data_IF_780210878023
#
_entry.id   IF_780210878023
#
_cell.length_a   1.000
_cell.length_b   1.000
_cell.length_c   1.000
_cell.angle_alpha   90.00
_cell.angle_beta   90.00
_cell.angle_gamma   90.00
#
_symmetry.space_group_name_H-M   'P 1'
#
loop_
_entity.id
_entity.type
_entity.pdbx_description
1 polymer ?
#
# COMPACT_ATOMS: atom_id res chain seq x y z
N UNK A 1 0.03 0.87 -12.26
CA UNK A 1 -1.44 0.76 -12.06
C UNK A 1 -1.32 0.77 -10.47
N UNK A 2 -1.91 2.05 -9.70
CA UNK A 2 -1.92 2.42 -8.30
C UNK A 2 -3.83 2.47 -8.39
N UNK A 3 -3.66 2.42 -6.82
CA UNK A 3 -5.30 2.52 -5.98
C UNK A 3 -4.86 3.34 -4.89
N UNK A 4 -5.31 4.59 -4.84
CA UNK A 4 -5.33 5.34 -3.88
C UNK A 4 -6.33 6.80 -3.27
N UNK A 5 -6.83 6.78 -1.85
CA UNK A 5 -7.77 7.91 -1.80
C UNK A 5 -7.24 9.08 -2.50
N UNK A 6 -8.33 10.07 -3.00
CA UNK A 6 -8.11 11.34 -3.37
C UNK A 6 -9.62 11.84 -2.61
N UNK A 7 -9.43 13.60 -2.59
CA UNK A 7 -10.33 14.36 -2.16
C UNK A 7 -10.76 15.09 -3.12
N UNK A 8 -12.49 15.05 -3.43
CA UNK A 8 -13.45 16.00 -4.02
C UNK A 8 -13.24 17.19 -3.13
N UNK A 9 -12.88 18.60 -3.85
CA UNK A 9 -13.50 19.43 -2.61
C UNK A 9 -14.94 19.78 -2.30
N UNK A 10 -15.31 20.04 -1.45
CA UNK A 10 -17.08 20.35 -1.39
C UNK A 10 -17.39 21.58 0.26
N UNK A 11 -17.58 22.39 -0.32
CA UNK A 11 -17.79 23.76 0.87
C UNK A 11 -19.39 23.72 1.54
N UNK A 12 -20.13 23.04 0.40
CA UNK A 12 -21.67 23.18 1.20
C UNK A 12 -21.95 22.37 2.51
N UNK A 13 -22.88 22.55 3.35
CA UNK A 13 -23.47 21.86 4.60
C UNK A 13 -23.86 19.95 3.93
N UNK A 14 -23.37 19.39 4.04
CA UNK A 14 -23.55 17.42 3.42
C UNK A 14 -23.33 16.90 4.32
N UNK A 15 -23.91 16.34 5.09
CA UNK A 15 -24.07 15.00 6.08
C UNK A 15 -22.46 13.67 5.89
N UNK A 16 -22.99 13.51 4.17
CA UNK A 16 -21.74 12.16 3.95
C UNK A 16 -20.06 12.57 3.64
N UNK A 17 -20.03 14.34 3.97
CA UNK A 17 -18.95 14.84 3.48
C UNK A 17 -17.53 13.51 4.75
N UNK A 18 -16.41 13.56 3.79
CA UNK A 18 -15.40 13.30 4.98
C UNK A 18 -14.39 14.18 5.40
N UNK A 19 -13.95 13.86 6.55
CA UNK A 19 -12.74 14.90 6.55
C UNK A 19 -11.65 13.73 7.11
N UNK A 20 -10.65 13.88 6.32
CA UNK A 20 -9.23 13.43 6.21
C UNK A 20 -8.26 14.16 6.70
N UNK A 21 -7.38 13.76 7.14
CA UNK A 21 -6.20 14.69 8.07
C UNK A 21 -4.91 14.27 6.78
N UNK A 22 -4.40 15.18 7.38
CA UNK A 22 -2.93 15.16 6.44
C UNK A 22 -2.93 15.36 4.34
N UNK A 23 -4.18 14.99 4.36
CA UNK A 23 -4.61 15.83 2.88
C UNK A 23 -4.16 17.17 2.17
N UNK A 24 -4.09 17.79 1.38
CA UNK A 24 -4.55 19.63 1.09
C UNK A 24 -5.56 19.87 1.14
N UNK A 25 -6.60 19.17 0.51
CA UNK A 25 -8.02 19.11 0.70
C UNK A 25 -8.45 18.39 1.95
N UNK A 26 -8.66 18.69 3.04
CA UNK A 26 -9.42 18.31 4.10
C UNK A 26 -10.63 17.60 4.42
N UNK A 27 -11.72 18.37 3.97
CA UNK A 27 -13.11 18.25 3.89
C UNK A 27 -13.52 17.74 2.55
N UNK A 28 -14.49 17.20 2.34
CA UNK A 28 -14.91 16.92 0.62
C UNK A 28 -15.65 15.24 0.89
N UNK A 29 -15.60 15.32 -0.52
CA UNK A 29 -16.21 13.42 -1.06
C UNK A 29 -15.04 12.73 -0.95
N UNK A 30 -14.79 11.69 -0.33
CA UNK A 30 -13.78 10.77 -0.49
C UNK A 30 -14.21 9.66 -1.76
N UNK A 31 -12.84 9.85 -2.55
CA UNK A 31 -12.97 8.67 -3.88
C UNK A 31 -12.23 7.75 -3.54
N UNK A 32 -12.29 6.64 -4.02
CA UNK A 32 -10.83 5.73 -4.61
C UNK A 32 -10.77 6.47 -6.11
N UNK A 33 -9.31 6.18 -6.56
CA UNK A 33 -8.57 6.24 -7.39
C UNK A 33 -7.71 5.62 -8.03
N UNK A 34 -7.95 4.60 -8.83
CA UNK A 34 -7.24 4.06 -10.05
C UNK A 34 -6.30 5.24 -10.98
N UNK A 35 -4.98 5.15 -11.08
CA UNK A 35 -4.27 5.80 -11.42
C UNK A 35 -3.17 4.26 -12.52
N UNK A 36 -3.39 5.30 -13.71
CA UNK A 36 -2.23 4.60 -14.78
C UNK A 36 -0.58 5.31 -13.90
N UNK A 37 0.53 4.49 -14.44
CA UNK A 37 1.76 4.27 -14.32
C UNK A 37 2.59 5.98 -14.28
N UNK A 38 1.81 6.54 -15.59
CA UNK A 38 2.22 7.55 -16.24
C UNK A 38 1.20 8.87 -15.66
N UNK A 39 0.42 8.83 -14.59
CA UNK A 39 -0.42 9.46 -13.46
C UNK A 39 -1.89 9.41 -14.17
N UNK A 40 -2.28 9.21 -15.24
CA UNK A 40 -3.85 9.56 -15.28
C UNK A 40 -4.81 8.75 -14.98
N UNK A 41 -5.50 9.13 -14.48
CA UNK A 41 -6.85 8.90 -13.77
C UNK A 41 -7.43 8.19 -14.98
N UNK A 42 -7.43 6.78 -14.53
CA UNK A 42 -8.23 5.64 -15.28
C UNK A 42 -10.09 5.59 -15.00
N UNK A 43 -9.97 5.17 -13.63
CA UNK A 43 -11.23 5.26 -12.77
C UNK A 43 -11.80 5.46 -11.63
N UNK A 44 -12.78 6.17 -11.24
CA UNK A 44 -12.68 6.25 -9.89
C UNK A 44 -14.12 5.94 -9.28
N UNK A 45 -14.12 5.71 -7.81
CA UNK A 45 -15.74 5.26 -7.04
C UNK A 45 -15.78 6.16 -5.95
N UNK A 46 -16.61 6.63 -5.59
CA UNK A 46 -17.23 7.11 -4.47
C UNK A 46 -17.20 6.89 -3.29
N UNK A 47 -16.60 6.99 -1.90
CA UNK A 47 -16.86 5.83 -1.00
C UNK A 47 -18.52 6.31 -0.44
N UNK A 48 -18.73 4.78 -0.18
CA UNK A 48 -19.99 5.24 0.28
C UNK A 48 -20.43 4.38 1.99
N UNK A 49 -18.94 4.39 2.27
CA UNK A 49 -19.36 4.11 4.19
C UNK A 49 -18.64 2.73 4.24
N UNK A 50 -19.30 1.93 5.05
CA UNK A 50 -18.82 0.29 5.23
C UNK A 50 -19.53 -0.78 4.40
N UNK A 51 -19.16 -1.05 3.34
CA UNK A 51 -19.83 -2.15 2.73
C UNK A 51 -19.41 -3.62 3.84
N UNK A 52 -20.20 -4.52 3.90
CA UNK A 52 -20.51 -6.27 4.28
C UNK A 52 -19.78 -6.95 3.15
N UNK A 53 -20.72 -6.56 1.78
CA UNK A 53 -20.45 -7.97 1.39
C UNK A 53 -19.37 -7.44 -0.10
N UNK A 54 -18.04 -8.05 0.61
CA UNK A 54 -16.60 -8.15 -0.48
C UNK A 54 -16.47 -9.45 -1.10
N UNK A 55 -16.93 -9.32 -2.22
CA UNK A 55 -16.27 -10.63 -3.12
C UNK A 55 -14.84 -10.87 -2.77
N UNK A 56 -14.41 -11.73 -1.62
CA UNK A 56 -13.14 -12.34 -1.62
C UNK A 56 -12.68 -13.15 -2.95
N UNK A 57 -11.33 -12.92 -3.20
CA UNK A 57 -10.80 -13.73 -4.47
C UNK A 57 -11.36 -13.29 -6.21
N UNK A 58 -12.08 -12.50 -6.32
CA UNK A 58 -12.58 -11.90 -8.07
C UNK A 58 -10.86 -11.65 -8.37
N UNK A 59 -10.33 -10.73 -7.60
CA UNK A 59 -9.11 -10.43 -8.72
C UNK A 59 -7.99 -11.43 -9.01
N UNK A 60 -7.86 -12.23 -8.15
CA UNK A 60 -6.89 -13.30 -8.39
C UNK A 60 -7.69 -14.17 -10.10
N UNK A 61 -8.51 -14.13 -9.67
CA UNK A 61 -9.31 -15.31 -11.04
C UNK A 61 -9.39 -14.21 -12.47
N UNK A 62 -9.10 -12.78 -12.26
CA UNK A 62 -9.30 -12.09 -13.11
C UNK A 62 -7.71 -11.66 -13.46
N UNK A 63 -6.91 -12.58 -13.02
CA UNK A 63 -5.09 -11.99 -13.32
C UNK A 63 -4.58 -10.81 -12.88
N UNK A 64 -5.34 -10.15 -12.11
CA UNK A 64 -4.97 -8.99 -11.10
C UNK A 64 -3.66 -9.44 -10.30
N UNK A 65 -2.90 -9.28 -9.98
CA UNK A 65 -1.72 -8.92 -9.17
C UNK A 65 -1.98 -7.61 -7.78
N UNK A 66 -1.21 -8.23 -6.66
CA UNK A 66 -1.34 -6.55 -6.08
C UNK A 66 -0.29 -6.85 -5.51
N UNK A 67 0.65 -5.37 -5.09
CA UNK A 67 1.92 -5.08 -4.23
C UNK A 67 1.15 -3.87 -3.62
N UNK A 68 2.12 -3.81 -2.20
CA UNK A 68 1.33 -2.79 -1.20
C UNK A 68 2.37 -3.27 0.18
N UNK A 69 2.34 -1.86 0.89
CA UNK A 69 2.64 -1.96 2.58
C UNK A 69 1.31 -2.36 2.99
N UNK A 70 1.97 -3.15 4.06
CA UNK A 70 0.86 -3.52 5.18
C UNK A 70 1.49 -3.47 6.41
N UNK A 71 0.29 -2.63 6.73
CA UNK A 71 0.25 -2.32 8.78
C UNK A 71 0.59 -3.73 9.56
N UNK A 72 1.40 -3.64 10.46
CA UNK A 72 2.04 -4.90 11.13
C UNK A 72 1.18 -5.21 12.47
N UNK A 73 0.16 -4.23 12.87
CA UNK A 73 -0.87 -4.77 13.74
C UNK A 73 -1.91 -5.31 12.95
N UNK A 74 -1.95 -5.87 11.49
CA UNK A 74 -2.83 -6.53 10.63
C UNK A 74 -2.68 -7.53 9.83
N UNK A 75 -1.82 -8.37 10.35
CA UNK A 75 -0.69 -9.79 9.74
C UNK A 75 -1.79 -10.71 10.13
N UNK A 76 -2.39 -10.90 10.97
CA UNK A 76 -3.07 -12.23 11.70
C UNK A 76 -2.63 -13.33 11.50
N UNK A 77 -1.52 -13.46 12.84
CA UNK A 77 -0.47 -14.11 12.96
C UNK A 77 0.58 -15.08 12.43
N UNK A 78 0.79 -13.67 10.70
CA UNK A 78 1.81 -14.19 10.29
C UNK A 78 3.13 -14.33 11.01
N UNK A 79 3.88 -15.64 10.93
CA UNK A 79 4.82 -16.10 11.60
C UNK A 79 6.46 -15.05 11.22
N UNK A 80 6.02 -13.66 10.91
CA UNK A 80 6.90 -13.04 11.03
C UNK A 80 7.93 -12.22 12.13
N UNK A 81 9.48 -12.06 12.21
CA UNK A 81 10.09 -11.43 13.82
C UNK A 81 9.73 -10.55 13.77
N UNK A 82 9.35 -9.83 15.21
CA UNK A 82 8.67 -8.63 15.25
C UNK A 82 9.44 -7.62 15.21
N UNK A 83 8.37 -6.37 14.80
CA UNK A 83 9.71 -5.16 14.29
C UNK A 83 10.87 -4.96 15.55
N UNK A 84 10.57 -5.21 16.21
CA UNK A 84 11.70 -4.49 17.42
C UNK A 84 12.94 -5.90 17.02
N UNK A 85 13.13 -7.26 16.87
CA UNK A 85 13.79 -7.94 16.31
C UNK A 85 14.14 -7.58 14.79
N UNK A 86 13.23 -7.29 14.21
CA UNK A 86 14.16 -6.79 12.69
C UNK A 86 14.75 -5.63 12.72
N UNK A 87 14.47 -4.60 13.69
CA UNK A 87 15.39 -3.42 13.96
C UNK A 87 16.84 -3.38 14.65
N UNK A 88 16.96 -4.73 15.46
CA UNK A 88 18.82 -5.29 15.44
C UNK A 88 19.51 -5.92 14.48
N UNK A 89 18.21 -5.75 13.47
CA UNK A 89 19.63 -6.91 12.18
C UNK A 89 19.85 -5.25 11.55
N UNK A 90 21.01 -5.86 10.61
CA UNK A 90 21.89 -4.60 10.02
C UNK A 90 20.88 -4.10 9.02
N UNK A 91 20.77 -2.77 8.36
CA UNK A 91 19.84 -1.83 7.89
C UNK A 91 19.95 -2.46 5.82
N UNK A 92 18.96 -2.66 5.51
CA UNK A 92 19.11 -3.52 4.11
C UNK A 92 18.76 -5.58 4.51
N UNK A 93 18.70 -5.50 6.13
CA UNK A 93 18.64 -6.70 6.01
C UNK A 93 17.00 -7.10 5.70
N UNK A 94 16.63 -8.74 5.35
CA UNK A 94 14.93 -8.54 4.82
C UNK A 94 14.57 -10.38 5.01
N UNK A 95 13.81 -10.24 5.60
CA UNK A 95 13.07 -11.69 6.04
C UNK A 95 11.70 -11.56 5.23
N UNK A 96 11.22 -13.20 4.76
CA UNK A 96 10.16 -13.28 3.47
C UNK A 96 9.39 -14.21 4.09
N UNK A 97 8.49 -14.49 4.25
CA UNK A 97 7.31 -15.72 3.98
C UNK A 97 6.54 -16.10 2.78
N UNK A 98 6.22 -16.06 2.38
CA UNK A 98 5.77 -16.96 1.01
C UNK A 98 4.74 -18.42 1.27
N UNK A 99 3.06 -18.13 1.57
CA UNK A 99 2.40 -18.83 1.16
C UNK A 99 2.01 -19.70 0.14
N UNK A 100 2.58 -20.89 -0.13
CA UNK A 100 2.15 -21.72 -1.32
C UNK A 100 0.85 -21.88 -1.64
N UNK A 101 -0.16 -21.70 -0.55
CA UNK A 101 -1.22 -22.27 -1.27
C UNK A 101 -2.24 -20.94 -1.85
N UNK A 102 -1.30 -19.83 -1.46
CA UNK A 102 -2.26 -18.54 -1.94
C UNK A 102 -1.62 -18.24 -3.22
N UNK A 103 -0.02 -17.93 -3.35
CA UNK A 103 1.01 -17.63 -3.85
C UNK A 103 1.38 -16.27 -3.25
N UNK A 104 1.16 -15.67 -2.03
CA UNK A 104 1.36 -14.36 -1.33
C UNK A 104 2.49 -14.52 -0.97
N UNK A 105 3.52 -13.36 -1.12
CA UNK A 105 4.40 -13.62 -0.01
C UNK A 105 4.23 -12.07 0.80
N UNK A 106 4.90 -12.38 1.85
CA UNK A 106 4.73 -11.21 2.90
C UNK A 106 6.44 -10.57 3.29
N UNK A 107 7.07 -9.52 3.02
CA UNK A 107 8.35 -9.63 3.32
C UNK A 107 8.07 -8.22 4.24
N UNK A 108 9.55 -8.54 5.08
CA UNK A 108 9.77 -7.59 6.22
C UNK A 108 11.47 -6.92 5.78
N UNK A 109 11.54 -6.27 5.75
CA UNK A 109 12.55 -5.09 5.10
C UNK A 109 13.17 -4.07 5.81
N UNK A 110 14.45 -4.02 6.51
CA UNK A 110 14.78 -3.27 8.03
C UNK A 110 15.55 -2.04 6.88
N UNK A 111 14.93 -0.62 6.92
CA UNK A 111 15.41 0.62 6.74
C UNK A 111 15.50 1.39 7.78
N UNK A 112 15.26 2.48 7.74
CA UNK A 112 15.29 3.43 8.72
C UNK A 112 14.25 3.21 9.67
N UNK A 113 13.09 2.36 9.86
CA UNK A 113 12.03 1.93 10.35
C UNK A 113 11.85 0.14 9.72
N UNK A 114 11.90 -0.57 10.30
CA UNK A 114 11.28 -1.81 9.82
C UNK A 114 9.83 -1.67 8.70
N UNK A 115 9.96 -2.18 7.89
CA UNK A 115 8.72 -1.83 6.73
C UNK A 115 8.15 -3.33 5.85
N UNK A 116 6.97 -3.22 6.17
CA UNK A 116 6.18 -4.88 5.93
C UNK A 116 5.76 -4.55 4.30
N UNK A 117 5.76 -5.22 3.64
CA UNK A 117 5.30 -5.56 2.55
C UNK A 117 4.43 -6.62 1.89
N UNK A 118 3.91 -6.56 0.67
CA UNK A 118 3.18 -7.79 0.38
C UNK A 118 3.15 -7.89 -1.06
N UNK A 119 3.23 -9.15 -1.84
CA UNK A 119 2.98 -8.98 -3.21
C UNK A 119 2.37 -10.51 -3.83
N UNK A 120 1.58 -10.46 -4.25
CA UNK A 120 1.15 -11.63 -5.09
C UNK A 120 1.41 -11.98 -6.39
N UNK A 121 2.33 -11.18 -7.01
CA UNK A 121 3.21 -11.01 -7.92
C UNK A 121 4.79 -10.99 -8.73
N UNK A 122 5.18 -10.53 -7.15
CA UNK A 122 6.80 -10.51 -7.09
C UNK A 122 7.31 -11.70 -6.53
N UNK A 123 7.85 -12.17 -7.29
CA UNK A 123 8.92 -13.06 -6.62
C UNK A 123 10.37 -12.12 -5.61
N UNK A 124 10.40 -12.94 -4.40
CA UNK A 124 11.99 -12.65 -3.80
C UNK A 124 12.86 -12.43 -4.49
N UNK A 125 12.96 -13.74 -5.66
CA UNK A 125 14.46 -13.54 -6.39
C UNK A 125 13.49 -13.26 -8.02
N UNK A 126 15.09 -12.60 -8.47
CA UNK A 126 16.32 -12.14 -8.00
C UNK A 126 16.37 -10.54 -7.04
N UNK A 127 17.40 -10.62 -6.15
CA UNK A 127 17.53 -9.29 -5.92
C UNK A 127 18.08 -8.30 -6.79
N UNK A 128 17.21 -7.29 -7.42
CA UNK A 128 18.61 -6.02 -8.03
C UNK A 128 18.82 -5.01 -6.59
N UNK A 129 19.98 -4.63 -7.08
CA UNK A 129 20.84 -3.74 -5.91
C UNK A 129 20.32 -2.43 -6.75
N UNK A 130 19.40 -1.23 -6.22
CA UNK A 130 19.16 -0.79 -6.52
C UNK A 130 19.89 0.96 -5.68
N UNK A 131 20.24 2.30 -6.04
CA UNK A 131 21.06 2.88 -5.74
C UNK A 131 19.76 3.97 -5.13
N UNK A 132 19.73 4.49 -3.47
CA UNK A 132 18.30 5.36 -3.53
C UNK A 132 18.88 6.69 -4.04
N UNK A 133 17.22 6.94 -4.54
CA UNK A 133 17.27 8.17 -5.45
C UNK A 133 17.78 9.34 -4.53
N UNK A 134 18.78 9.56 -4.36
CA UNK A 134 19.05 11.23 -3.75
C UNK A 134 18.63 12.14 -4.29
N UNK A 135 17.85 12.97 -3.68
CA UNK A 135 17.31 14.47 -3.90
C UNK A 135 18.46 15.12 -4.88
N UNK A 136 18.27 15.97 -6.00
CA UNK A 136 18.46 16.82 -6.74
C UNK A 136 18.62 18.10 -5.78
N UNK A 137 19.70 17.95 -4.70
CA UNK A 137 19.92 19.55 -4.24
C UNK A 137 20.30 20.49 -4.91
N UNK A 138 19.40 21.34 -5.85
CA UNK A 138 19.74 22.34 -6.86
C UNK A 138 19.06 23.36 -6.04
N UNK A 139 19.74 24.45 -5.12
CA UNK A 139 19.44 25.80 -4.73
C UNK A 139 19.90 26.26 -6.28
N UNK A 140 19.81 27.54 -7.04
CA UNK A 140 19.62 28.66 -7.51
C UNK A 140 18.47 29.20 -7.50
#
# INVERSE_FOLDING_TARGET
MSIDESMVPYFGRHGTKQFITGKPIRYGYKVWSLCDPCGYLIQFDAYQGKQNNRPNSMYKKLGYGYTGTINPNRTEHCPLPSTSDVKKTPRGTYTYITDISTGITVTSWNDNRPVLTVSSCDPVQPIAHIARRVGIDGTT
#
